data_IF_266259518897
#
_entry.id   IF_266259518897
#
_cell.length_a   1.000
_cell.length_b   1.000
_cell.length_c   1.000
_cell.angle_alpha   90.00
_cell.angle_beta   90.00
_cell.angle_gamma   90.00
#
_symmetry.space_group_name_H-M   'P 1'
#
loop_
_entity.id
_entity.type
_entity.pdbx_description
1 polymer ?
#
# COMPACT_ATOMS: atom_id res chain seq x y z
N UNK A 1 3.71 18.16 19.05
CA UNK A 1 4.06 16.57 18.75
C UNK A 1 4.04 16.48 17.30
N UNK A 2 5.04 15.28 17.25
CA UNK A 2 5.07 15.06 15.48
C UNK A 2 4.51 13.83 15.51
N UNK A 3 4.02 13.58 14.49
CA UNK A 3 3.34 12.83 14.12
C UNK A 3 4.03 11.41 12.81
N UNK A 4 4.36 10.33 13.19
CA UNK A 4 4.53 9.66 11.96
C UNK A 4 3.28 9.76 11.25
N UNK A 5 4.07 10.00 9.80
CA UNK A 5 2.38 8.53 8.85
C UNK A 5 3.44 7.98 7.91
N UNK A 6 3.03 6.63 7.62
CA UNK A 6 3.83 6.06 6.04
C UNK A 6 2.57 5.88 5.07
N UNK A 7 3.14 6.09 3.77
CA UNK A 7 2.49 5.53 2.83
C UNK A 7 3.34 4.66 1.89
N UNK A 8 2.15 3.55 1.35
CA UNK A 8 2.85 2.79 0.29
C UNK A 8 1.69 2.89 -0.90
N UNK A 9 2.57 2.86 -1.87
CA UNK A 9 1.58 3.12 -3.00
C UNK A 9 2.05 1.93 -3.76
N UNK A 10 0.75 1.06 -4.64
CA UNK A 10 0.74 -0.21 -5.38
C UNK A 10 0.31 0.33 -6.81
N UNK A 11 1.02 -0.01 -7.57
CA UNK A 11 0.61 -0.01 -9.41
C UNK A 11 0.44 -1.53 -9.69
N UNK A 12 -0.57 -2.04 -10.04
CA UNK A 12 -0.93 -3.79 -10.77
C UNK A 12 -1.85 -3.58 -11.81
N UNK A 13 -1.36 -4.50 -13.17
CA UNK A 13 -2.25 -5.01 -13.67
C UNK A 13 -3.37 -5.28 -13.43
N UNK A 14 -4.36 -4.97 -13.70
CA UNK A 14 -6.28 -5.52 -13.67
C UNK A 14 -6.75 -5.39 -14.96
N UNK A 15 -7.01 -6.91 -15.19
CA UNK A 15 -8.01 -7.61 -16.07
C UNK A 15 -7.33 -8.69 -16.25
N UNK A 16 -7.76 -9.09 -18.00
CA UNK A 16 -7.59 -10.51 -19.03
C UNK A 16 -6.37 -10.01 -20.02
N UNK A 17 -6.04 -10.86 -20.53
CA UNK A 17 -4.51 -10.31 -21.64
C UNK A 17 -5.01 -9.14 -22.53
N UNK A 18 -6.28 -9.06 -23.06
CA UNK A 18 -6.85 -8.52 -23.99
C UNK A 18 -6.52 -6.72 -23.62
N UNK A 19 -7.28 -6.65 -22.58
CA UNK A 19 -7.27 -5.43 -21.93
C UNK A 19 -6.63 -4.80 -20.50
N UNK A 20 -5.62 -4.13 -20.88
CA UNK A 20 -4.38 -3.93 -20.02
C UNK A 20 -4.85 -2.95 -19.58
N UNK A 21 -5.69 -2.78 -17.70
CA UNK A 21 -5.91 -1.55 -17.45
C UNK A 21 -4.97 -1.28 -16.24
N UNK A 22 -4.62 -0.73 -16.04
CA UNK A 22 -3.35 -0.19 -14.50
C UNK A 22 -4.44 0.17 -13.75
N UNK A 23 -4.48 -0.12 -12.60
CA UNK A 23 -5.21 0.38 -11.30
C UNK A 23 -3.96 0.53 -10.41
N UNK A 24 -4.12 1.62 -9.56
CA UNK A 24 -3.20 2.34 -8.16
C UNK A 24 -3.76 2.40 -7.12
N UNK A 25 -3.81 1.61 -6.09
CA UNK A 25 -3.85 1.70 -4.49
C UNK A 25 -2.69 2.33 -3.81
N UNK A 26 -3.10 3.31 -3.20
CA UNK A 26 -2.59 4.15 -2.03
C UNK A 26 -3.04 3.84 -0.71
N UNK A 27 -1.99 3.34 0.05
CA UNK A 27 -2.62 2.91 1.91
C UNK A 27 -1.39 4.03 2.48
N UNK A 28 -2.53 4.48 3.25
CA UNK A 28 -1.68 5.48 4.05
C UNK A 28 -2.12 5.11 5.71
N UNK A 29 -1.29 5.06 6.62
CA UNK A 29 -1.34 4.55 8.01
C UNK A 29 -1.00 4.91 8.97
N UNK A 30 -0.16 5.07 10.06
CA UNK A 30 0.70 4.97 11.18
C UNK A 30 1.72 3.70 11.03
N UNK A 31 1.54 2.90 10.72
CA UNK A 31 2.39 1.84 10.82
C UNK A 31 1.91 0.86 9.52
N UNK A 32 2.85 0.47 8.21
CA UNK A 32 2.40 -0.10 6.93
C UNK A 32 3.38 -0.97 6.84
N UNK A 33 3.00 -2.33 6.70
CA UNK A 33 3.90 -3.44 6.38
C UNK A 33 3.28 -4.27 4.83
N UNK A 34 4.48 -4.64 4.08
CA UNK A 34 3.96 -6.05 3.09
C UNK A 34 4.68 -7.38 3.31
N UNK A 35 3.89 -8.11 2.99
CA UNK A 35 5.12 -9.45 2.31
C UNK A 35 3.93 -10.12 1.60
N UNK A 36 4.77 -11.17 1.10
CA UNK A 36 4.30 -12.24 -0.27
C UNK A 36 3.55 -14.15 0.87
N UNK A 37 2.61 -13.78 0.50
CA UNK A 37 2.36 -15.22 0.68
C UNK A 37 1.50 -16.04 -0.90
N UNK A 38 2.52 -16.93 -1.21
CA UNK A 38 2.39 -17.84 -1.90
C UNK A 38 2.44 -16.65 -3.22
N UNK A 39 1.58 -16.36 -4.15
CA UNK A 39 1.16 -15.38 -5.68
C UNK A 39 0.89 -14.39 -4.76
N UNK A 40 0.39 -14.02 -3.75
CA UNK A 40 0.05 -12.44 -3.20
C UNK A 40 0.99 -11.75 -2.72
N UNK A 41 0.83 -10.30 -3.18
CA UNK A 41 1.62 -9.56 -2.16
C UNK A 41 0.51 -9.08 -0.97
N UNK A 42 0.64 -9.14 0.14
CA UNK A 42 -0.66 -8.67 1.23
C UNK A 42 0.36 -7.52 1.90
N UNK A 43 -0.54 -6.36 1.52
CA UNK A 43 -0.26 -5.18 2.26
C UNK A 43 -1.20 -4.64 3.64
N UNK A 44 -0.82 -4.23 4.39
CA UNK A 44 -1.53 -3.90 6.23
C UNK A 44 -1.42 -2.32 6.20
N UNK A 45 -1.87 -1.95 6.72
CA UNK A 45 -1.99 -0.68 7.35
C UNK A 45 -2.47 -0.45 8.83
N UNK A 46 -1.85 -0.15 9.75
CA UNK A 46 -2.42 -0.10 11.11
C UNK A 46 -2.37 1.13 11.87
N UNK A 47 -3.53 1.68 12.25
CA UNK A 47 -3.90 2.98 12.85
C UNK A 47 -4.18 2.85 14.11
N UNK A 48 -4.59 3.01 15.26
CA UNK A 48 -5.00 3.53 16.27
C UNK A 48 -6.20 2.61 16.34
N UNK A 49 -7.29 2.92 15.28
CA UNK A 49 -8.44 2.47 15.71
C UNK A 49 -9.09 1.59 14.29
N UNK A 50 -8.08 1.11 13.49
CA UNK A 50 -8.49 0.16 11.90
C UNK A 50 -7.41 -0.21 11.61
N UNK A 51 -7.05 -1.70 11.39
CA UNK A 51 -6.36 -2.65 10.20
C UNK A 51 -7.14 -2.95 9.18
N UNK A 52 -6.79 -2.61 8.02
CA UNK A 52 -7.11 -2.84 6.93
C UNK A 52 -5.94 -3.51 6.01
N UNK A 53 -6.24 -4.86 5.23
CA UNK A 53 -5.39 -5.20 4.52
C UNK A 53 -6.04 -5.78 3.25
N UNK A 54 -4.84 -5.12 2.18
CA UNK A 54 -4.81 -5.47 0.88
C UNK A 54 -3.91 -6.40 0.45
N UNK A 55 -4.77 -7.35 -0.80
CA UNK A 55 -4.03 -8.37 -1.67
C UNK A 55 -4.28 -8.10 -3.11
N UNK A 56 -2.99 -8.62 -3.45
CA UNK A 56 -2.64 -8.31 -5.66
C UNK A 56 -1.75 -9.21 -5.72
N UNK A 57 -2.41 -10.49 -6.44
CA UNK A 57 -1.11 -11.47 -7.19
C UNK A 57 0.01 -10.37 -7.33
N UNK A 58 0.91 -10.92 -6.98
CA UNK A 58 2.64 -10.09 -7.47
C UNK A 58 3.01 -10.21 -8.44
N UNK A 59 2.29 -10.98 -9.60
CA UNK A 59 2.71 -11.17 -11.05
C UNK A 59 2.47 -9.88 -11.80
N UNK A 60 1.30 -9.23 -11.25
CA UNK A 60 0.46 -8.09 -11.79
C UNK A 60 0.75 -6.91 -11.09
N UNK A 61 1.89 -7.31 -10.21
CA UNK A 61 2.31 -5.80 -9.95
C UNK A 61 3.44 -5.22 -10.40
N UNK A 62 3.01 -4.01 -10.98
CA UNK A 62 4.22 -3.14 -11.52
C UNK A 62 5.08 -2.25 -10.53
N UNK A 63 4.71 -1.53 -9.85
CA UNK A 63 5.62 -0.69 -9.08
C UNK A 63 5.19 -0.58 -7.93
N UNK A 64 5.66 -0.49 -6.61
CA UNK A 64 5.63 -0.74 -5.45
C UNK A 64 6.78 0.82 -4.86
N UNK A 65 5.63 1.29 -3.50
CA UNK A 65 6.84 2.50 -2.88
C UNK A 65 6.36 2.54 -1.98
N UNK A 66 7.32 2.77 -0.86
CA UNK A 66 7.01 3.18 0.10
C UNK A 66 7.40 3.91 0.96
N UNK A 67 6.91 5.57 1.48
CA UNK A 67 7.42 6.63 1.80
C UNK A 67 6.90 6.83 3.50
N UNK A 68 7.58 7.78 3.96
CA UNK A 68 7.19 7.90 5.65
C UNK A 68 8.16 9.22 5.74
N UNK A 69 6.86 9.79 6.30
CA UNK A 69 7.10 11.50 6.57
C UNK A 69 6.73 11.58 7.85
N UNK A 70 7.29 12.76 8.64
CA UNK A 70 7.05 13.06 10.13
C UNK A 70 6.45 14.69 9.84
N UNK A 71 5.33 14.85 10.23
CA UNK A 71 4.12 16.04 10.35
C UNK A 71 4.51 16.42 11.52
N UNK A 72 4.94 17.40 11.72
CA UNK A 72 5.22 18.43 12.97
C UNK A 72 3.54 19.39 13.04
N UNK A 73 3.31 18.99 14.11
CA UNK A 73 1.97 19.84 13.93
C UNK A 73 2.20 21.20 14.49
N UNK A 74 2.07 22.31 13.28
CA UNK A 74 2.54 23.76 13.48
C UNK A 74 1.50 24.37 14.55
N UNK A 75 2.14 24.57 15.20
CA UNK A 75 1.16 25.67 16.40
C UNK A 75 0.76 27.37 16.07
#
# INVERSE_FOLDING_TARGET
>A
MTTKKQSIKIRYMKGNAQNSEYEEKVLVGSKIGYRVEGNMLIVWKSDLDESVTYGVPIADVIFMEQTSSRIKAQQ
#
